data_IF_814359857422
#
_entry.id   IF_814359857422
#
_cell.length_a   1.000
_cell.length_b   1.000
_cell.length_c   1.000
_cell.angle_alpha   90.00
_cell.angle_beta   90.00
_cell.angle_gamma   90.00
#
_symmetry.space_group_name_H-M   'P 1'
#
loop_
_entity.id
_entity.type
_entity.pdbx_description
1 polymer ?
#
# COMPACT_ATOMS: atom_id res chain seq x y z
N UNK A 1 4.11 -21.64 8.88
CA UNK A 1 3.80 -20.51 9.89
C UNK A 1 5.38 -19.74 9.23
N UNK A 2 5.15 -18.64 9.14
CA UNK A 2 6.07 -17.40 8.61
C UNK A 2 6.43 -16.50 9.71
N UNK A 3 7.78 -16.46 9.82
CA UNK A 3 8.49 -16.01 11.04
C UNK A 3 8.23 -14.89 11.02
N UNK A 4 7.60 -13.56 11.43
CA UNK A 4 7.44 -12.46 11.45
C UNK A 4 9.17 -11.92 11.95
N UNK A 5 9.58 -11.97 11.40
CA UNK A 5 11.63 -11.60 11.96
C UNK A 5 11.43 -9.73 12.24
N UNK A 6 10.95 -9.57 14.08
CA UNK A 6 10.91 -8.81 14.98
C UNK A 6 12.74 -9.06 15.00
N UNK A 7 13.77 -8.94 14.59
CA UNK A 7 14.81 -8.77 14.94
C UNK A 7 15.32 -7.56 14.64
N UNK A 8 14.82 -6.87 16.27
CA UNK A 8 14.72 -5.52 16.64
C UNK A 8 17.20 -5.22 16.40
N UNK A 9 17.07 -5.14 14.71
CA UNK A 9 18.31 -4.44 14.78
C UNK A 9 18.48 -2.78 14.41
N UNK A 10 19.31 -2.31 15.52
CA UNK A 10 19.17 -0.71 15.21
C UNK A 10 18.79 -0.03 14.31
N UNK A 11 17.73 0.64 13.88
CA UNK A 11 17.58 1.46 12.78
C UNK A 11 18.74 2.15 12.18
N UNK A 12 19.77 1.77 10.80
CA UNK A 12 20.84 2.31 11.08
C UNK A 12 20.22 3.95 10.20
N UNK A 13 20.30 5.16 10.79
CA UNK A 13 19.80 6.25 11.04
C UNK A 13 20.77 7.12 9.70
N UNK A 14 22.11 6.49 9.50
CA UNK A 14 23.07 7.69 8.65
C UNK A 14 22.63 7.27 7.16
N UNK A 15 22.30 8.39 6.12
CA UNK A 15 21.96 8.92 5.09
C UNK A 15 20.53 8.27 4.57
N UNK A 16 19.79 8.15 5.64
CA UNK A 16 18.41 7.06 5.42
C UNK A 16 17.79 7.75 4.08
N UNK A 17 17.57 9.23 3.66
CA UNK A 17 16.99 9.35 2.40
C UNK A 17 17.41 8.73 0.93
N UNK A 18 18.88 8.40 1.22
CA UNK A 18 19.56 7.96 -0.23
C UNK A 18 18.84 6.81 0.23
N UNK A 19 19.12 6.04 1.07
CA UNK A 19 18.60 4.40 1.41
C UNK A 19 17.33 4.38 1.16
N UNK A 20 16.09 5.22 1.05
CA UNK A 20 14.84 5.32 1.06
C UNK A 20 14.87 5.38 -0.43
N UNK A 21 15.37 6.28 -1.31
CA UNK A 21 15.56 6.45 -2.68
C UNK A 21 15.87 5.09 -3.23
N UNK A 22 16.90 4.15 -2.99
CA UNK A 22 17.39 2.89 -3.62
C UNK A 22 16.56 1.53 -3.52
N UNK A 23 15.33 2.02 -2.44
CA UNK A 23 13.92 0.98 -2.05
C UNK A 23 13.03 0.90 -3.67
N UNK A 24 12.67 -0.31 -4.30
CA UNK A 24 12.23 -0.73 -4.70
C UNK A 24 10.60 -0.98 -3.92
N UNK A 25 10.82 -1.94 -3.46
CA UNK A 25 9.16 -2.33 -2.70
C UNK A 25 9.07 -2.15 -1.11
N UNK A 26 7.50 -2.07 -1.38
CA UNK A 26 6.95 -1.21 0.04
C UNK A 26 7.48 -1.64 1.55
N UNK A 27 7.85 -3.21 1.46
CA UNK A 27 8.10 -3.81 2.74
C UNK A 27 9.62 -3.40 2.89
N UNK A 28 10.51 -3.38 2.21
CA UNK A 28 11.61 -2.68 2.42
C UNK A 28 11.85 -1.16 2.92
N UNK A 29 10.77 -0.33 2.64
CA UNK A 29 10.91 0.74 3.46
C UNK A 29 10.17 0.52 4.89
N UNK A 30 9.80 -0.34 4.71
CA UNK A 30 9.30 -0.16 6.55
C UNK A 30 10.09 -1.47 7.33
N UNK A 31 10.53 -2.10 7.05
CA UNK A 31 11.92 -2.91 7.32
C UNK A 31 13.11 -1.70 7.64
N UNK A 32 13.30 -0.92 6.77
CA UNK A 32 14.15 0.03 6.78
C UNK A 32 14.14 1.03 7.84
N UNK A 33 12.86 1.78 7.97
CA UNK A 33 12.37 2.47 9.15
C UNK A 33 12.21 1.65 10.64
N UNK A 34 12.07 0.53 10.76
CA UNK A 34 11.28 -0.01 11.68
C UNK A 34 10.47 -0.10 11.77
N UNK A 35 9.46 -0.25 11.28
CA UNK A 35 8.15 0.12 11.41
C UNK A 35 7.33 -1.25 11.28
N UNK A 36 6.24 -1.58 11.99
CA UNK A 36 5.77 -2.99 12.02
C UNK A 36 4.05 -2.62 11.26
N UNK A 37 3.81 -3.72 10.28
CA UNK A 37 2.59 -3.57 9.56
C UNK A 37 1.73 -4.33 9.46
N UNK A 38 1.07 -4.68 9.46
CA UNK A 38 -0.31 -6.03 9.18
C UNK A 38 -0.01 -6.13 7.47
N UNK A 39 0.52 -7.03 7.17
CA UNK A 39 0.49 -7.53 6.06
C UNK A 39 -0.38 -7.44 5.04
N UNK A 40 -1.97 -7.88 5.33
CA UNK A 40 -3.25 -7.54 4.92
C UNK A 40 -3.63 -6.25 4.10
N UNK A 41 -2.74 -5.00 4.77
CA UNK A 41 -3.47 -4.11 4.85
C UNK A 41 -2.15 -3.48 3.50
N UNK A 42 -0.77 -4.12 3.84
CA UNK A 42 0.42 -3.31 2.86
C UNK A 42 0.07 -4.07 1.82
N UNK A 43 -0.33 -5.58 2.13
CA UNK A 43 -0.43 -6.25 0.36
C UNK A 43 -1.47 -5.52 -0.64
N UNK A 44 -2.58 -4.64 0.04
CA UNK A 44 -3.61 -4.04 -1.07
C UNK A 44 -3.59 -2.78 -1.38
N UNK A 45 -2.13 -2.05 -0.52
CA UNK A 45 -2.14 -0.30 -0.58
C UNK A 45 -0.84 -0.18 -1.05
N UNK A 46 -0.12 -0.83 -1.30
CA UNK A 46 1.59 -0.74 -1.23
C UNK A 46 1.73 0.80 -2.26
N UNK A 47 1.28 0.36 -3.06
CA UNK A 47 1.58 1.33 -4.18
C UNK A 47 1.49 2.99 -3.69
N UNK A 48 -0.03 2.70 -2.87
CA UNK A 48 -0.54 4.16 -2.08
C UNK A 48 -0.24 5.07 -1.63
N UNK A 49 0.10 3.85 -0.08
CA UNK A 49 1.07 4.40 0.84
C UNK A 49 2.44 4.59 0.29
N UNK A 50 3.34 4.03 -0.52
CA UNK A 50 4.75 4.80 -1.01
C UNK A 50 3.98 6.09 -1.48
N UNK A 51 3.08 6.17 -2.20
CA UNK A 51 2.78 7.55 -3.13
C UNK A 51 2.33 8.60 -1.96
N UNK A 52 1.86 8.66 -1.29
CA UNK A 52 1.47 8.97 0.64
C UNK A 52 2.18 9.67 1.31
N UNK A 53 3.38 8.85 1.66
CA UNK A 53 4.79 9.22 1.97
C UNK A 53 5.55 9.79 1.55
N UNK A 54 5.46 9.95 -0.24
CA UNK A 54 6.76 10.86 -1.11
C UNK A 54 5.82 12.13 -0.97
N UNK A 55 4.56 11.98 -1.19
CA UNK A 55 3.97 13.39 -0.75
C UNK A 55 4.09 13.92 0.52
N UNK A 56 4.14 13.33 1.49
CA UNK A 56 4.27 14.06 3.06
C UNK A 56 6.02 14.43 3.06
N UNK A 57 6.89 13.56 2.56
CA UNK A 57 7.91 13.76 2.21
C UNK A 57 8.62 15.16 1.63
N UNK A 58 7.72 15.59 0.73
CA UNK A 58 7.62 16.54 -0.26
C UNK A 58 7.26 17.87 0.38
N UNK A 59 6.60 17.78 1.94
CA UNK A 59 6.37 19.06 2.45
C UNK A 59 7.54 19.01 3.42
N UNK A 60 8.21 18.23 3.87
CA UNK A 60 9.36 18.19 4.91
C UNK A 60 10.43 19.49 4.62
N UNK A 61 11.02 20.09 5.30
CA UNK A 61 12.12 20.38 5.19
C UNK A 61 13.32 19.77 6.24
N UNK A 62 14.05 19.22 5.36
CA UNK A 62 15.63 18.66 5.98
C UNK A 62 16.62 19.25 6.18
N UNK A 63 16.78 20.06 5.23
CA UNK A 63 18.22 21.39 5.34
C UNK A 63 18.81 21.38 6.29
N UNK A 64 19.96 20.91 7.01
CA UNK A 64 21.06 20.98 8.26
C UNK A 64 20.12 20.41 8.99
N UNK A 65 19.42 19.57 9.31
CA UNK A 65 19.18 18.64 9.97
C UNK A 65 19.63 17.34 10.15
N UNK A 66 20.03 16.73 11.55
CA UNK A 66 20.93 15.90 12.30
C UNK A 66 20.29 14.24 11.43
N UNK A 67 21.14 13.20 10.77
CA UNK A 67 20.41 11.93 10.49
C UNK A 67 19.15 11.48 11.04
N UNK A 68 19.16 11.42 12.67
CA UNK A 68 18.72 10.88 13.67
C UNK A 68 17.07 11.44 13.30
N UNK A 69 17.22 13.05 13.31
CA UNK A 69 15.81 14.11 13.28
C UNK A 69 15.25 13.77 11.44
N UNK A 70 15.93 13.40 10.66
CA UNK A 70 15.55 12.95 9.31
C UNK A 70 14.90 11.41 9.50
N UNK A 71 15.49 10.73 10.06
CA UNK A 71 15.18 9.48 10.18
C UNK A 71 13.91 9.00 11.36
N UNK A 72 14.06 10.36 11.91
CA UNK A 72 12.45 9.88 12.76
C UNK A 72 11.19 10.76 11.99
N UNK A 73 11.61 11.49 11.06
CA UNK A 73 10.22 12.51 10.40
C UNK A 73 10.08 11.57 9.04
N UNK A 74 10.88 10.76 8.43
CA UNK A 74 10.92 10.01 7.73
C UNK A 74 9.81 8.79 8.04
N UNK A 75 10.36 7.92 9.71
CA UNK A 75 9.53 7.36 9.72
C UNK A 75 8.18 7.68 10.09
N UNK A 76 7.52 9.00 10.96
CA UNK A 76 6.75 9.50 11.71
C UNK A 76 5.72 9.72 10.03
N UNK A 77 6.35 9.81 8.87
CA UNK A 77 5.63 10.04 7.26
C UNK A 77 5.21 8.97 6.91
N UNK A 78 6.02 7.91 7.21
CA UNK A 78 5.32 6.54 6.33
C UNK A 78 4.25 6.19 7.68
N UNK A 79 4.65 6.43 8.88
CA UNK A 79 3.44 5.69 10.00
C UNK A 79 2.21 6.35 9.19
N UNK A 80 2.00 7.68 9.27
CA UNK A 80 1.25 8.64 8.54
C UNK A 80 0.49 8.06 7.48
N UNK A 81 1.24 7.48 6.72
CA UNK A 81 1.04 7.35 5.23
C UNK A 81 0.14 5.75 5.56
N UNK A 82 0.68 5.22 6.48
CA UNK A 82 -0.10 3.93 6.63
C UNK A 82 -1.08 3.77 7.20
N UNK A 83 -1.34 4.58 8.33
CA UNK A 83 -2.40 4.65 9.30
C UNK A 83 -3.55 5.35 8.42
N UNK A 84 -3.16 6.22 7.47
CA UNK A 84 -4.65 6.86 6.42
C UNK A 84 -5.15 5.44 5.49
N UNK A 85 -4.60 4.24 5.31
CA UNK A 85 -4.88 3.78 4.45
C UNK A 85 -5.47 2.08 5.39
N UNK A 86 -5.01 1.79 6.95
CA UNK A 86 -5.45 1.01 7.58
C UNK A 86 -6.58 1.77 8.16
N UNK A 87 -6.55 2.69 8.40
CA UNK A 87 -8.31 3.20 9.22
C UNK A 87 -8.84 3.01 8.05
N UNK A 88 -8.55 3.72 6.92
CA UNK A 88 -9.62 4.11 5.55
C UNK A 88 -10.12 3.21 4.98
N UNK A 89 -9.95 1.82 5.28
CA UNK A 89 -10.45 0.60 4.53
C UNK A 89 -11.09 0.96 3.66
N UNK A 90 -11.89 0.75 2.39
CA UNK A 90 -12.77 1.17 1.50
C UNK A 90 -13.22 0.04 1.60
N UNK A 91 -13.60 -1.07 2.17
CA UNK A 91 -14.41 -1.78 2.78
C UNK A 91 -15.44 -1.46 3.97
N UNK A 92 -14.44 -1.25 5.19
CA UNK A 92 -15.31 -0.11 6.24
C UNK A 92 -15.79 1.70 5.29
N UNK A 93 -15.66 1.68 4.86
CA UNK A 93 -16.22 3.32 4.44
C UNK A 93 -16.92 2.77 3.02
N UNK A 94 -17.26 1.71 2.63
CA UNK A 94 -18.02 1.43 1.37
C UNK A 94 -17.71 2.99 0.19
N UNK A 95 -17.06 3.51 0.00
CA UNK A 95 -16.44 4.70 -0.84
C UNK A 95 -16.38 4.08 -2.26
N UNK A 96 -16.34 3.20 -2.87
CA UNK A 96 -16.25 2.65 -4.18
C UNK A 96 -18.16 2.73 -4.20
N UNK A 97 -18.34 3.59 -5.42
CA UNK A 97 -19.99 3.58 -6.02
C UNK A 97 -20.15 2.42 -6.75
N UNK A 98 -19.03 1.17 -7.28
CA UNK A 98 -19.52 0.02 -7.40
C UNK A 98 -19.46 -1.43 -6.45
N UNK A 99 -19.93 -1.08 -5.07
CA UNK A 99 -20.53 -1.54 -4.00
C UNK A 99 -21.90 -1.11 -3.46
N UNK A 100 -22.25 -0.30 -4.17
CA UNK A 100 -23.78 0.00 -3.51
C UNK A 100 -24.92 -0.29 -4.27
N UNK A 101 -24.62 -1.20 -4.96
CA UNK A 101 -25.65 -2.28 -5.74
C UNK A 101 -25.88 -3.42 -5.57
N UNK A 102 -25.35 -4.41 -4.59
CA UNK A 102 -25.39 -5.39 -3.83
C UNK A 102 -26.47 -5.33 -2.60
N UNK A 103 -27.58 -5.23 -3.13
CA UNK A 103 -29.09 -5.41 -1.94
C UNK A 103 -29.25 -6.74 -1.66
N UNK A 104 -28.88 -7.54 -0.43
CA UNK A 104 -29.31 -9.13 -0.45
C UNK A 104 -30.65 -9.25 -0.60
N UNK A 105 -31.44 -8.14 0.00
CA UNK A 105 -32.89 -8.99 -0.70
C UNK A 105 -33.56 -8.13 -1.89
N UNK A 106 -32.58 -8.63 -2.62
CA UNK A 106 -33.24 -8.41 -4.39
C UNK A 106 -32.53 -9.34 -5.42
N UNK A 107 -32.50 -10.08 -5.50
CA UNK A 107 -32.14 -11.00 -6.97
C UNK A 107 -31.95 -10.28 -8.08
N UNK A 108 -30.43 -9.63 -7.96
CA UNK A 108 -30.70 -9.22 -9.27
C UNK A 108 -30.60 -10.07 -10.77
N UNK A 109 -31.54 -10.04 -11.44
CA UNK A 109 -32.48 -10.91 -12.46
C UNK A 109 -30.49 -10.44 -13.32
N UNK A 110 -29.84 -11.31 -13.25
CA UNK A 110 -28.59 -11.48 -13.75
C UNK A 110 -28.86 -11.74 -15.74
N UNK A 111 -29.21 -10.88 -16.06
CA UNK A 111 -29.04 -10.65 -17.68
C UNK A 111 -27.65 -10.34 -17.65
N UNK A 112 -26.60 -10.52 -17.50
CA UNK A 112 -24.85 -10.77 -17.91
C UNK A 112 -24.87 -11.66 -18.29
N UNK A 113 -25.16 -11.75 -19.74
CA UNK A 113 -24.59 -12.59 -20.80
C UNK A 113 -23.13 -12.93 -20.57
N UNK A 114 -23.20 -14.06 -19.90
CA UNK A 114 -21.80 -14.19 -18.99
C UNK A 114 -21.01 -15.23 -20.65
N UNK A 115 -20.13 -14.09 -21.50
CA UNK A 115 -19.41 -14.90 -22.12
C UNK A 115 -18.15 -15.56 -22.06
N UNK A 116 -18.12 -17.61 -21.98
CA UNK A 116 -17.25 -17.74 -21.87
C UNK A 116 -15.95 -17.35 -22.66
N UNK A 117 -14.71 -17.38 -22.05
CA UNK A 117 -13.71 -16.84 -22.32
C UNK A 117 -12.96 -17.43 -23.99
N UNK A 118 -13.77 -18.96 -23.72
CA UNK A 118 -13.29 -19.64 -25.36
C UNK A 118 -14.14 -19.10 -26.26
N UNK A 119 -15.43 -18.51 -26.62
CA UNK A 119 -15.91 -17.47 -26.79
C UNK A 119 -15.42 -16.32 -27.94
N UNK A 120 -14.31 -15.73 -27.02
CA UNK A 120 -13.85 -14.44 -27.21
C UNK A 120 -12.16 -15.22 -27.96
N UNK A 121 -11.99 -16.63 -27.52
CA UNK A 121 -10.70 -16.92 -28.40
C UNK A 121 -10.86 -17.62 -29.56
N UNK A 122 -12.06 -18.11 -29.82
CA UNK A 122 -12.92 -18.13 -30.93
C UNK A 122 -12.84 -17.08 -32.54
N UNK A 123 -12.71 -16.16 -31.63
CA UNK A 123 -12.61 -14.74 -32.87
C UNK A 123 -11.48 -14.39 -33.13
N UNK A 124 -10.06 -15.36 -32.85
CA UNK A 124 -8.81 -14.78 -32.99
C UNK A 124 -8.03 -16.23 -33.57
N UNK A 125 -8.97 -17.67 -33.65
CA UNK A 125 -8.06 -18.50 -34.07
C UNK A 125 -9.65 -19.68 -34.50
N UNK A 126 -9.31 -20.10 -35.78
CA UNK A 126 -7.96 -20.41 -36.81
C UNK A 126 -9.04 -20.54 -38.52
N UNK A 127 -8.86 -20.24 -39.55
CA UNK A 127 -8.06 -20.63 -40.34
C UNK A 127 -8.02 -19.46 -41.35
#
# INVERSE_FOLDING_TARGET
MRSCFAESRAIDVTDILARLKSLSAAEEFFAALGISYDPKVLNVSRLHILKRMGQYLAEEDFAGLPDGVIAARARATLERAYEDFATSSPLTHRVFKVLKEHDPDKPATRDHTFVPFESILRRFGTE
#
